data_IF_694386308558
#
_entry.id   IF_694386308558
#
_cell.length_a   1.000
_cell.length_b   1.000
_cell.length_c   1.000
_cell.angle_alpha   90.00
_cell.angle_beta   90.00
_cell.angle_gamma   90.00
#
_symmetry.space_group_name_H-M   'P 1'
#
loop_
_entity.id
_entity.type
_entity.pdbx_description
1 polymer ?
#
# COMPACT_ATOMS: atom_id res chain seq x y z
N UNK A 1 11.81 31.20 1.32
CA UNK A 1 10.95 30.31 2.10
C UNK A 1 11.70 29.63 3.44
N UNK A 2 10.66 29.47 4.43
CA UNK A 2 11.13 29.22 6.23
C UNK A 2 11.20 28.05 5.76
N UNK A 3 12.38 27.75 7.34
CA UNK A 3 12.68 26.41 7.63
C UNK A 3 11.96 25.06 7.85
N UNK A 4 11.04 25.24 7.84
CA UNK A 4 10.06 24.35 8.27
C UNK A 4 9.21 24.06 6.51
N UNK A 5 9.19 24.82 5.69
CA UNK A 5 8.74 24.34 4.60
C UNK A 5 9.66 24.23 3.89
N UNK A 6 11.18 24.47 4.13
CA UNK A 6 12.68 23.77 2.75
C UNK A 6 12.43 22.65 3.89
N UNK A 7 12.35 22.27 4.86
CA UNK A 7 12.38 21.17 5.62
C UNK A 7 11.56 19.45 4.60
N UNK A 8 10.39 20.16 4.61
CA UNK A 8 9.27 19.68 3.90
C UNK A 8 9.44 19.06 2.64
N UNK A 9 10.18 20.48 1.58
CA UNK A 9 10.67 20.01 0.31
C UNK A 9 11.57 19.26 -0.04
N UNK A 10 12.27 19.51 1.05
CA UNK A 10 13.91 18.21 1.39
C UNK A 10 13.37 16.72 0.92
N UNK A 11 12.36 16.81 2.31
CA UNK A 11 11.73 15.16 2.49
C UNK A 11 10.95 14.36 1.15
N UNK A 12 9.91 15.30 0.39
CA UNK A 12 9.12 15.16 -0.08
C UNK A 12 10.15 14.66 -1.55
N UNK A 13 11.25 15.39 -1.72
CA UNK A 13 11.72 15.57 -2.79
C UNK A 13 12.48 14.06 -2.98
N UNK A 14 13.02 13.65 -1.61
CA UNK A 14 13.57 12.38 -1.21
C UNK A 14 12.41 11.11 -1.26
N UNK A 15 11.46 11.39 -1.60
CA UNK A 15 10.34 10.28 -1.70
C UNK A 15 9.53 10.75 -2.91
N UNK A 16 9.65 11.36 -3.94
CA UNK A 16 9.24 11.57 -5.54
C UNK A 16 11.00 10.86 -6.09
N UNK A 17 12.06 10.68 -5.62
CA UNK A 17 12.75 10.52 -5.91
C UNK A 17 12.72 8.40 -5.79
N UNK A 18 12.03 8.11 -5.08
CA UNK A 18 12.02 6.62 -4.60
C UNK A 18 10.81 5.89 -4.83
N UNK A 19 9.35 7.27 -4.72
CA UNK A 19 8.26 6.33 -5.33
C UNK A 19 8.15 6.49 -6.98
N UNK A 20 9.07 7.36 -7.47
CA UNK A 20 8.31 7.67 -8.76
C UNK A 20 8.66 6.26 -9.75
N UNK A 21 9.87 5.36 -9.88
CA UNK A 21 9.90 3.94 -10.33
C UNK A 21 8.84 3.40 -10.18
N UNK A 22 7.93 3.16 -8.93
CA UNK A 22 7.10 2.32 -8.42
C UNK A 22 5.88 2.48 -9.43
N UNK A 23 5.46 3.84 -9.51
CA UNK A 23 4.58 4.43 -10.41
C UNK A 23 4.55 2.93 -12.15
N UNK A 24 6.00 2.96 -12.63
CA UNK A 24 6.12 2.34 -13.82
C UNK A 24 5.71 0.49 -13.47
N UNK A 25 6.31 0.55 -12.56
CA UNK A 25 5.49 -1.12 -11.84
C UNK A 25 4.20 -1.22 -11.88
N UNK A 26 3.25 -0.01 -11.86
CA UNK A 26 2.01 -0.33 -11.52
C UNK A 26 1.15 0.27 -13.12
N UNK A 27 2.18 0.46 -14.04
CA UNK A 27 1.65 0.73 -15.00
C UNK A 27 2.22 -0.29 -16.12
N UNK A 28 2.88 -1.53 -15.62
CA UNK A 28 2.87 -2.75 -16.36
C UNK A 28 1.93 -4.30 -16.11
N UNK A 29 1.54 -4.39 -16.47
CA UNK A 29 0.77 -5.62 -16.12
C UNK A 29 1.63 -6.82 -16.00
N UNK A 30 1.33 -6.73 -14.61
CA UNK A 30 2.48 -8.40 -14.00
C UNK A 30 1.34 -9.51 -13.92
N UNK A 31 1.70 -10.51 -14.55
CA UNK A 31 1.46 -11.77 -14.61
C UNK A 31 1.86 -12.52 -13.19
N UNK A 32 1.22 -12.80 -12.32
CA UNK A 32 1.82 -13.11 -10.75
C UNK A 32 2.57 -14.56 -11.52
N UNK A 33 3.91 -15.06 -10.80
CA UNK A 33 4.63 -15.39 -11.14
C UNK A 33 4.18 -17.32 -10.10
N UNK A 34 4.03 -17.91 -11.36
CA UNK A 34 3.54 -19.40 -10.76
C UNK A 34 4.43 -19.79 -9.75
N UNK A 35 3.98 -19.43 -8.13
CA UNK A 35 4.73 -19.94 -6.96
C UNK A 35 4.69 -18.74 -6.05
N UNK A 36 4.28 -17.69 -6.25
CA UNK A 36 4.75 -16.86 -5.58
C UNK A 36 3.18 -16.72 -4.51
N UNK A 37 2.46 -17.46 -4.62
CA UNK A 37 1.03 -17.72 -4.00
C UNK A 37 1.00 -19.45 -3.49
N UNK A 38 2.26 -19.98 -3.15
CA UNK A 38 2.50 -21.38 -2.82
C UNK A 38 1.93 -21.17 -2.01
N UNK A 39 0.77 -21.53 -1.78
CA UNK A 39 0.07 -22.07 0.05
C UNK A 39 -1.25 -20.67 0.33
N UNK A 40 -0.92 -19.57 -0.17
CA UNK A 40 -1.58 -18.41 -0.19
C UNK A 40 -2.81 -18.27 -0.66
N UNK A 41 -3.88 -18.13 -0.76
CA UNK A 41 -5.47 -17.16 -1.25
C UNK A 41 -4.52 -16.09 -1.97
N UNK A 42 -5.00 -16.11 -3.49
CA UNK A 42 -4.35 -14.65 -4.25
C UNK A 42 -5.05 -13.80 -3.17
N UNK A 43 -4.44 -12.95 -2.43
CA UNK A 43 -5.33 -11.34 -1.76
C UNK A 43 -6.42 -10.99 -2.56
N UNK A 44 -7.52 -11.58 -2.53
CA UNK A 44 -8.63 -11.00 -3.54
C UNK A 44 -8.91 -9.25 -3.04
N UNK A 45 -8.09 -8.67 -3.50
CA UNK A 45 -7.87 -7.04 -3.55
C UNK A 45 -9.10 -7.06 -4.42
N UNK A 46 -10.50 -6.61 -3.02
CA UNK A 46 -11.70 -6.37 -3.34
C UNK A 46 -11.53 -5.17 -4.47
N UNK A 47 -12.42 -5.58 -5.53
CA UNK A 47 -12.76 -4.22 -6.53
C UNK A 47 -12.28 -2.73 -6.28
N UNK A 48 -11.30 -2.89 -6.33
CA UNK A 48 -10.77 -1.31 -6.30
C UNK A 48 -11.45 -0.14 -7.08
N UNK A 49 -11.83 0.54 -5.94
CA UNK A 49 -12.87 1.61 -6.09
C UNK A 49 -11.92 2.46 -7.26
N UNK A 50 -12.51 2.48 -8.73
CA UNK A 50 -11.95 3.26 -9.78
C UNK A 50 -11.09 4.29 -9.14
N UNK A 51 -9.56 4.19 -9.06
CA UNK A 51 -8.78 5.49 -9.46
C UNK A 51 -9.55 6.69 -9.87
N UNK A 52 -10.17 7.89 -9.02
CA UNK A 52 -10.65 8.59 -10.08
C UNK A 52 -10.07 9.50 -11.01
N UNK A 53 -8.65 9.12 -10.76
CA UNK A 53 -7.62 9.88 -11.39
C UNK A 53 -6.44 8.69 -12.04
N UNK A 54 -5.84 8.56 -13.82
CA UNK A 54 -5.86 7.36 -13.79
C UNK A 54 -3.91 7.45 -13.35
N UNK A 55 -3.34 6.02 -13.44
CA UNK A 55 -2.10 6.18 -13.16
C UNK A 55 -0.99 6.85 -13.65
N UNK A 56 -1.37 6.75 -15.25
CA UNK A 56 -0.47 7.35 -15.91
C UNK A 56 -0.62 9.05 -16.18
N UNK A 57 -1.88 9.47 -15.51
CA UNK A 57 -2.30 11.10 -15.75
C UNK A 57 -1.56 11.74 -14.17
N UNK A 58 -1.41 10.73 -13.22
CA UNK A 58 -0.30 11.02 -12.24
C UNK A 58 1.22 11.16 -12.06
N UNK A 59 1.61 10.04 -13.03
CA UNK A 59 2.97 10.02 -13.42
C UNK A 59 3.50 10.97 -14.46
N UNK A 60 2.43 11.69 -15.57
CA UNK A 60 2.82 12.19 -16.39
C UNK A 60 3.00 13.69 -16.07
N UNK A 61 1.87 14.13 -14.43
CA UNK A 61 1.87 15.38 -13.93
C UNK A 61 2.83 15.57 -13.11
N UNK A 62 3.21 14.47 -12.64
CA UNK A 62 4.53 14.13 -11.49
C UNK A 62 5.93 14.49 -12.62
N UNK A 63 6.25 14.20 -13.47
CA UNK A 63 7.37 14.70 -14.66
C UNK A 63 7.21 15.89 -14.66
N UNK A 64 5.82 16.53 -15.33
CA UNK A 64 5.87 18.10 -15.58
C UNK A 64 6.01 18.84 -14.55
N UNK A 65 5.61 18.70 -13.51
CA UNK A 65 5.80 19.39 -12.17
C UNK A 65 7.69 19.20 -11.91
N UNK A 66 7.85 18.21 -11.87
CA UNK A 66 9.88 18.42 -11.49
C UNK A 66 10.02 19.32 -12.47
N UNK A 67 9.86 19.27 -13.84
CA UNK A 67 10.45 19.70 -15.07
C UNK A 67 10.34 21.06 -15.41
N UNK A 68 9.20 21.47 -14.98
CA UNK A 68 8.61 23.43 -14.65
C UNK A 68 9.73 23.57 -13.55
N UNK A 69 10.03 22.76 -12.65
CA UNK A 69 10.80 23.53 -11.60
C UNK A 69 12.17 23.66 -11.91
N UNK A 70 12.90 22.51 -12.27
CA UNK A 70 13.90 22.46 -13.00
C UNK A 70 14.55 23.72 -13.96
N UNK A 71 13.35 23.96 -14.53
CA UNK A 71 13.51 24.97 -15.76
C UNK A 71 13.19 26.03 -15.28
N UNK A 72 12.68 26.41 -14.01
CA UNK A 72 12.54 27.68 -13.45
C UNK A 72 13.97 28.49 -12.66
N UNK A 73 14.38 27.09 -11.70
CA UNK A 73 15.45 27.19 -11.62
C UNK A 73 16.88 27.17 -12.25
N UNK A 74 16.94 26.82 -13.51
CA UNK A 74 17.98 27.02 -14.71
C UNK A 74 17.88 28.28 -15.38
N UNK A 75 16.36 29.02 -15.23
CA UNK A 75 16.23 30.16 -15.22
C UNK A 75 16.91 31.35 -14.80
N UNK A 76 16.65 31.01 -13.41
CA UNK A 76 16.89 32.18 -12.38
C UNK A 76 18.68 32.23 -11.77
N UNK A 77 19.14 30.87 -12.34
CA UNK A 77 20.36 30.50 -11.95
C UNK A 77 21.17 29.77 -12.94
N UNK A 78 21.38 30.03 -13.69
CA UNK A 78 22.15 29.84 -15.12
C UNK A 78 23.92 28.96 -14.53
N UNK A 79 24.25 29.27 -13.31
CA UNK A 79 25.38 28.64 -13.26
C UNK A 79 24.89 27.64 -11.80
N UNK A 80 24.16 26.75 -12.00
CA UNK A 80 23.72 25.25 -11.20
C UNK A 80 23.97 24.38 -12.11
N UNK A 81 24.03 24.38 -13.49
CA UNK A 81 24.62 23.69 -14.65
C UNK A 81 23.51 23.39 -15.07
N UNK A 82 23.86 21.68 -15.82
CA UNK A 82 23.13 20.92 -16.64
C UNK A 82 21.94 19.97 -15.42
N UNK A 83 20.96 19.83 -15.32
CA UNK A 83 19.64 18.89 -15.02
C UNK A 83 19.88 17.84 -15.66
N UNK A 84 19.30 16.90 -14.99
CA UNK A 84 18.98 15.53 -15.86
C UNK A 84 17.40 15.27 -16.25
N UNK A 85 17.57 14.64 -17.33
CA UNK A 85 15.73 14.57 -17.90
C UNK A 85 15.29 13.36 -17.36
N UNK A 86 15.68 12.69 -16.51
CA UNK A 86 15.26 11.86 -15.79
C UNK A 86 14.67 11.73 -14.87
N UNK A 87 13.37 11.63 -14.70
CA UNK A 87 11.63 12.35 -13.19
C UNK A 87 13.02 11.83 -12.00
N UNK A 88 12.91 10.92 -11.60
CA UNK A 88 13.86 10.44 -10.22
C UNK A 88 15.28 11.45 -9.76
N UNK A 89 16.11 11.33 -11.00
CA UNK A 89 17.08 11.90 -11.00
C UNK A 89 16.96 13.59 -11.39
N UNK A 90 15.78 13.94 -11.81
CA UNK A 90 15.59 15.84 -11.42
C UNK A 90 14.99 15.87 -9.99
N UNK A 91 14.51 14.69 -9.08
CA UNK A 91 13.66 15.40 -8.24
C UNK A 91 15.34 14.86 -7.59
N UNK A 92 15.79 13.99 -7.20
CA UNK A 92 17.04 13.96 -6.73
C UNK A 92 17.89 15.25 -7.01
N UNK A 93 18.31 16.09 -8.34
CA UNK A 93 18.95 17.06 -8.80
C UNK A 93 18.22 18.18 -8.13
N UNK A 94 16.64 18.43 -8.10
CA UNK A 94 16.54 19.64 -7.50
C UNK A 94 16.85 19.55 -5.60
N UNK A 95 16.90 18.25 -5.15
CA UNK A 95 16.88 18.23 -3.70
C UNK A 95 18.61 18.69 -3.36
N UNK A 96 19.35 18.54 -4.06
CA UNK A 96 20.82 18.83 -4.10
C UNK A 96 20.76 20.75 -3.90
N UNK A 97 19.78 21.53 -4.60
CA UNK A 97 19.44 22.84 -4.85
C UNK A 97 18.58 23.40 -3.71
N UNK A 98 17.82 22.67 -2.83
CA UNK A 98 16.65 23.66 -2.26
C UNK A 98 17.52 24.77 -1.33
N UNK A 99 18.50 25.07 -0.85
CA UNK A 99 19.25 26.25 -0.78
C UNK A 99 18.65 27.30 -1.79
N UNK A 100 19.02 27.20 -2.75
CA UNK A 100 19.00 28.36 -4.16
C UNK A 100 17.60 28.27 -3.93
N UNK A 101 16.80 27.34 -4.00
CA UNK A 101 15.66 27.53 -3.97
C UNK A 101 14.97 28.26 -3.12
N UNK A 102 15.15 28.26 -1.67
CA UNK A 102 14.82 28.72 -0.81
C UNK A 102 14.83 30.10 -0.83
N UNK A 103 15.75 30.66 -1.80
CA UNK A 103 16.17 32.39 -1.46
C UNK A 103 15.25 33.14 -3.18
N UNK A 104 14.59 32.14 -4.11
CA UNK A 104 13.93 32.05 -5.26
C UNK A 104 12.44 32.88 -4.88
N UNK A 105 12.18 34.20 -5.23
CA UNK A 105 11.05 34.60 -4.90
C UNK A 105 9.39 33.46 -5.47
N UNK A 106 9.69 32.55 -5.74
CA UNK A 106 8.50 31.23 -6.45
C UNK A 106 8.70 30.00 -5.24
N UNK A 107 9.63 30.36 -4.44
CA UNK A 107 10.60 29.18 -3.61
C UNK A 107 9.00 28.61 -2.88
N UNK A 108 8.15 29.18 -1.85
CA UNK A 108 6.96 28.54 -1.36
C UNK A 108 5.82 27.80 -3.34
N UNK A 109 6.04 28.40 -4.10
CA UNK A 109 4.88 27.46 -4.36
C UNK A 109 5.28 26.35 -5.73
N UNK A 110 6.53 26.58 -5.41
CA UNK A 110 7.35 25.40 -6.12
C UNK A 110 7.37 23.80 -4.45
N UNK A 111 7.70 24.65 -3.42
CA UNK A 111 7.40 23.62 -2.35
C UNK A 111 6.28 23.39 -1.99
N UNK A 112 5.04 23.69 -2.02
CA UNK A 112 3.67 23.49 -2.05
C UNK A 112 3.44 22.33 -3.33
N UNK A 113 3.78 22.80 -4.50
CA UNK A 113 3.32 21.87 -6.09
C UNK A 113 4.12 20.20 -5.60
N UNK A 114 5.52 20.50 -5.72
CA UNK A 114 6.31 19.45 -5.12
C UNK A 114 5.65 18.41 -3.93
N UNK A 115 5.27 19.34 -3.59
CA UNK A 115 4.69 18.33 -1.83
C UNK A 115 3.63 17.54 -2.03
N UNK A 116 2.39 18.44 -2.51
CA UNK A 116 1.36 17.92 -3.05
C UNK A 116 1.26 16.37 -3.97
N UNK A 117 2.45 16.98 -5.10
CA UNK A 117 2.45 15.70 -6.17
C UNK A 117 3.11 14.67 -5.37
N UNK A 118 4.57 15.01 -4.53
CA UNK A 118 5.17 13.90 -3.92
C UNK A 118 3.60 12.95 -2.73
N UNK A 119 2.96 13.50 -2.50
CA UNK A 119 1.87 12.67 -1.66
C UNK A 119 1.12 12.14 -2.58
N UNK A 120 0.60 12.75 -4.03
CA UNK A 120 -0.42 11.91 -4.25
C UNK A 120 0.46 10.64 -5.34
N UNK A 121 1.86 11.00 -5.43
CA UNK A 121 2.38 10.00 -5.77
C UNK A 121 2.74 8.46 -5.37
N UNK A 122 3.10 8.93 -3.72
CA UNK A 122 2.66 8.21 -2.59
C UNK A 122 1.70 7.60 -1.99
N UNK A 123 0.84 8.05 -2.53
CA UNK A 123 -0.74 7.63 -1.98
C UNK A 123 -0.99 6.71 -3.23
N UNK A 124 -0.39 6.30 -4.17
CA UNK A 124 -0.97 5.55 -5.33
C UNK A 124 0.43 4.47 -5.66
N UNK A 125 1.41 4.44 -4.94
CA UNK A 125 2.29 3.16 -5.12
C UNK A 125 2.28 2.85 -3.55
N UNK A 126 2.19 3.94 -2.75
CA UNK A 126 2.02 3.00 -1.01
C UNK A 126 0.88 3.29 -1.03
N UNK A 127 -0.53 2.85 -1.34
CA UNK A 127 -1.71 3.40 -0.76
C UNK A 127 -1.59 3.38 1.27
N UNK A 128 -2.04 3.79 1.50
CA UNK A 128 -2.26 3.53 3.55
C UNK A 128 -2.97 2.50 3.31
N UNK A 129 -2.72 2.24 4.87
CA UNK A 129 -3.75 0.72 4.99
C UNK A 129 -4.71 1.49 5.23
N UNK A 130 -5.89 0.61 5.02
CA UNK A 130 -7.08 1.28 4.78
C UNK A 130 -7.75 1.41 6.50
N UNK A 131 -7.73 2.68 6.96
CA UNK A 131 -7.97 2.51 8.32
C UNK A 131 -9.46 2.32 8.49
N UNK A 132 -10.27 2.27 7.75
CA UNK A 132 -11.72 1.13 8.02
C UNK A 132 -12.11 -0.10 7.78
N UNK A 133 -11.10 -1.25 7.36
CA UNK A 133 -11.18 -2.27 7.33
C UNK A 133 -12.14 -2.92 8.87
N UNK A 134 -13.11 -3.16 8.74
CA UNK A 134 -13.99 -3.72 9.72
C UNK A 134 -13.27 -4.53 10.75
N UNK A 135 -13.32 -4.21 11.94
CA UNK A 135 -12.69 -5.07 12.88
C UNK A 135 -13.17 -6.28 13.02
N UNK A 136 -12.92 -7.44 13.02
CA UNK A 136 -12.80 -8.52 12.56
C UNK A 136 -13.94 -8.94 13.84
N UNK A 137 -15.34 -10.23 13.60
CA UNK A 137 -15.97 -10.07 14.01
C UNK A 137 -15.73 -11.44 15.38
N UNK A 138 -15.65 -11.11 16.71
CA UNK A 138 -15.12 -12.02 17.42
C UNK A 138 -16.19 -13.29 17.49
N UNK A 139 -16.98 -13.53 17.85
CA UNK A 139 -18.16 -14.42 17.62
C UNK A 139 -18.91 -14.14 16.39
N UNK A 140 -19.32 -15.23 15.95
CA UNK A 140 -20.40 -15.27 14.81
C UNK A 140 -20.66 -16.78 14.19
N UNK A 141 -21.40 -16.46 13.02
CA UNK A 141 -21.89 -17.74 12.53
C UNK A 141 -20.76 -18.25 11.41
N UNK A 142 -20.79 -19.99 11.46
CA UNK A 142 -19.57 -20.20 11.13
C UNK A 142 -19.11 -19.94 9.56
N UNK A 143 -20.08 -19.41 8.79
CA UNK A 143 -19.86 -18.73 7.59
C UNK A 143 -19.05 -16.97 7.38
N UNK A 144 -19.57 -16.78 8.25
CA UNK A 144 -18.90 -14.95 8.89
C UNK A 144 -17.83 -15.33 9.22
N UNK A 145 -17.69 -16.19 10.53
CA UNK A 145 -15.93 -16.66 10.89
C UNK A 145 -15.43 -17.25 9.97
N UNK A 146 -14.90 -17.76 9.02
CA UNK A 146 -14.48 -18.27 8.00
C UNK A 146 -14.31 -17.23 7.18
N UNK A 147 -15.12 -16.40 7.09
CA UNK A 147 -14.98 -14.95 6.25
C UNK A 147 -13.62 -14.40 6.65
N UNK A 148 -13.85 -13.80 7.77
CA UNK A 148 -13.05 -13.63 8.65
C UNK A 148 -11.69 -14.06 8.93
N UNK A 149 -11.89 -15.52 9.13
CA UNK A 149 -10.46 -16.14 9.24
C UNK A 149 -9.92 -16.08 7.91
N UNK A 150 -10.61 -16.85 6.80
CA UNK A 150 -9.73 -16.19 5.04
C UNK A 150 -8.85 -14.79 5.36
N UNK A 151 -9.53 -13.82 5.39
CA UNK A 151 -9.07 -12.18 5.57
C UNK A 151 -7.90 -12.20 6.13
N UNK A 152 -7.49 -12.96 7.54
CA UNK A 152 -6.52 -13.06 8.24
C UNK A 152 -5.61 -14.37 7.83
N UNK A 153 -5.96 -14.61 6.63
CA UNK A 153 -4.59 -15.50 6.06
C UNK A 153 -4.86 -17.05 6.32
N UNK A 154 -6.15 -17.35 7.57
CA UNK A 154 -6.00 -18.78 7.72
C UNK A 154 -6.67 -19.23 6.25
N UNK A 155 -6.04 -20.63 6.70
CA UNK A 155 -6.91 -21.43 5.22
C UNK A 155 -7.86 -22.67 5.92
N UNK A 156 -8.96 -21.62 6.29
CA UNK A 156 -10.27 -22.29 7.02
C UNK A 156 -11.56 -22.60 5.64
N UNK A 157 -12.09 -23.87 5.85
CA UNK A 157 -13.08 -23.72 5.08
C UNK A 157 -14.82 -24.16 6.19
N UNK A 158 -16.20 -23.65 5.76
CA UNK A 158 -17.29 -24.02 6.42
C UNK A 158 -17.40 -25.63 6.89
N UNK A 159 -16.63 -26.32 5.78
CA UNK A 159 -16.84 -28.06 5.82
C UNK A 159 -15.74 -27.93 7.13
N UNK A 160 -14.41 -27.56 6.97
CA UNK A 160 -13.19 -27.97 8.41
C UNK A 160 -14.18 -27.43 9.74
N UNK A 161 -14.38 -26.49 9.84
CA UNK A 161 -14.63 -25.54 10.67
C UNK A 161 -16.28 -26.57 11.67
N UNK A 162 -17.77 -26.94 10.77
CA UNK A 162 -18.57 -27.76 11.29
C UNK A 162 -17.87 -28.70 11.17
N UNK A 163 -16.78 -29.81 10.74
CA UNK A 163 -16.10 -30.77 11.26
C UNK A 163 -15.73 -30.66 12.62
N UNK A 164 -15.13 -29.56 12.72
CA UNK A 164 -14.46 -29.46 14.15
C UNK A 164 -15.10 -29.58 14.96
N UNK A 165 -16.45 -28.70 15.15
CA UNK A 165 -17.11 -28.71 16.04
C UNK A 165 -17.80 -29.70 16.33
N UNK A 166 -17.83 -30.89 15.34
CA UNK A 166 -18.51 -32.25 15.48
C UNK A 166 -17.54 -32.86 16.32
N UNK A 167 -16.55 -32.52 16.37
CA UNK A 167 -15.36 -33.42 17.00
C UNK A 167 -15.43 -32.75 17.99
N UNK A 168 -15.97 -31.64 18.30
CA UNK A 168 -15.37 -31.18 19.66
C UNK A 168 -13.78 -30.53 19.96
N UNK A 169 -13.20 -30.24 18.61
CA UNK A 169 -11.81 -29.90 18.79
C UNK A 169 -11.85 -27.95 19.28
N UNK A 170 -13.38 -27.25 18.49
CA UNK A 170 -13.52 -25.80 18.87
C UNK A 170 -14.98 -25.90 19.68
N UNK A 171 -14.85 -25.06 20.67
CA UNK A 171 -16.23 -24.78 21.16
C UNK A 171 -16.99 -24.11 20.44
N UNK A 172 -18.65 -24.61 20.38
CA UNK A 172 -19.52 -23.86 19.77
C UNK A 172 -20.83 -24.03 20.90
N UNK A 173 -21.30 -22.39 20.12
CA UNK A 173 -23.18 -22.15 20.64
C UNK A 173 -23.95 -22.55 19.87
N UNK A 174 -24.80 -23.06 20.11
CA UNK A 174 -26.30 -22.99 19.30
C UNK A 174 -26.95 -21.52 19.54
N UNK A 175 -27.17 -20.68 18.92
CA UNK A 175 -28.30 -19.45 19.23
C UNK A 175 -29.39 -20.31 18.70
N UNK A 176 -30.39 -18.89 19.52
CA UNK A 176 -31.88 -19.51 19.75
C UNK A 176 -32.37 -19.55 18.10
N UNK A 177 -31.96 -19.31 17.28
CA UNK A 177 -32.45 -19.74 15.69
C UNK A 177 -31.55 -20.74 14.93
N UNK A 178 -31.27 -21.28 16.04
CA UNK A 178 -30.40 -22.58 14.97
C UNK A 178 -29.24 -22.59 14.54
N UNK A 179 -28.36 -21.10 14.41
CA UNK A 179 -27.59 -21.14 13.91
C UNK A 179 -26.27 -21.44 14.78
N UNK A 180 -25.00 -22.54 14.60
CA UNK A 180 -23.69 -22.68 14.90
C UNK A 180 -23.00 -21.18 14.91
N UNK A 181 -23.11 -20.67 16.47
CA UNK A 181 -21.87 -20.03 16.42
C UNK A 181 -20.52 -20.39 16.96
N UNK A 182 -19.35 -19.57 16.58
CA UNK A 182 -18.10 -20.45 16.97
C UNK A 182 -17.16 -18.76 17.46
N UNK A 183 -15.71 -18.84 17.61
CA UNK A 183 -14.97 -17.86 17.69
C UNK A 183 -14.30 -17.94 16.89
N UNK A 184 -13.85 -16.56 16.65
CA UNK A 184 -12.97 -16.78 15.31
C UNK A 184 -11.41 -17.00 16.09
N UNK A 185 -10.78 -16.35 17.48
CA UNK A 185 -9.56 -17.33 17.56
C UNK A 185 -9.91 -18.59 18.05
N UNK A 186 -10.47 -19.42 18.35
CA UNK A 186 -10.74 -20.78 17.99
C UNK A 186 -10.24 -21.75 16.67
N UNK A 187 -10.86 -20.92 15.74
CA UNK A 187 -10.57 -21.07 14.47
C UNK A 187 -9.18 -20.77 13.78
N UNK A 188 -8.89 -19.82 14.42
CA UNK A 188 -7.49 -19.12 13.92
C UNK A 188 -6.58 -20.76 14.68
N UNK A 189 -6.40 -20.88 15.52
CA UNK A 189 -5.75 -21.87 16.56
C UNK A 189 -6.03 -23.52 16.20
N UNK A 190 -7.29 -23.52 15.57
CA UNK A 190 -7.51 -25.24 14.86
C UNK A 190 -6.70 -25.31 13.75
N UNK A 191 -6.84 -23.94 13.00
CA UNK A 191 -5.90 -23.68 11.46
C UNK A 191 -4.16 -23.84 11.94
N UNK A 192 -4.00 -23.18 12.96
CA UNK A 192 -2.20 -23.11 13.16
C UNK A 192 -1.82 -24.69 13.85
N UNK A 193 -2.82 -24.88 14.24
CA UNK A 193 -2.17 -26.75 15.18
C UNK A 193 -2.27 -27.26 13.77
N UNK A 194 -3.10 -27.22 12.60
CA UNK A 194 -3.18 -28.34 11.54
C UNK A 194 -2.10 -27.92 10.74
N UNK A 195 -2.02 -27.41 10.21
CA UNK A 195 -0.51 -26.55 9.65
C UNK A 195 1.16 -27.21 10.08
N UNK A 196 0.87 -27.59 11.90
CA UNK A 196 2.00 -27.76 12.40
C UNK A 196 1.70 -29.38 12.06
N UNK A 197 0.61 -29.93 11.97
CA UNK A 197 0.54 -31.52 11.72
C UNK A 197 0.78 -31.78 10.63
N UNK A 198 0.75 -31.46 9.60
CA UNK A 198 0.65 -31.30 7.97
C UNK A 198 2.66 -31.25 7.60
N UNK A 199 2.89 -30.03 8.30
CA UNK A 199 4.67 -30.07 8.23
C UNK A 199 5.50 -31.46 8.90
N UNK A 200 4.84 -31.64 10.22
CA UNK A 200 5.14 -33.02 10.69
C UNK A 200 4.86 -34.00 9.81
N UNK A 201 4.48 -34.37 9.25
CA UNK A 201 4.16 -35.48 8.10
C UNK A 201 5.24 -35.41 6.97
N UNK A 202 5.35 -34.46 6.61
CA UNK A 202 6.41 -34.18 5.63
C UNK A 202 8.24 -34.79 5.53
N UNK A 203 8.17 -34.66 6.82
CA UNK A 203 9.66 -35.09 7.18
C UNK A 203 9.52 -36.59 7.34
#
# INVERSE_FOLDING_TARGET
MDDQLMGMLSKHLLNLENDLPGLDDLLLPRQATSGENAGKPPARRGSKVPLVVSILDVKIEAERTLHRWVGALLRAVPEVGSAPMDPPAAARWLFGQVGMISEMPWAGMCAEEIIGQARLVSDVVMPPEEKDAPDPLEVGGVREIVSWARNLGAQASTRSVYRWVERGVIPSELAPDGRVLVRLADVLEACRDQRKHDVAQVN
#
